data_IF_008051002190
#
_entry.id   IF_008051002190
#
_cell.length_a   1.000
_cell.length_b   1.000
_cell.length_c   1.000
_cell.angle_alpha   90.00
_cell.angle_beta   90.00
_cell.angle_gamma   90.00
#
_symmetry.space_group_name_H-M   'P 1'
#
loop_
_entity.id
_entity.type
_entity.pdbx_description
1 polymer ?
#
# COMPACT_ATOMS: atom_id res chain seq x y z
N UNK A 1 1.12 -27.20 -22.00
CA UNK A 1 1.98 -26.00 -21.55
C UNK A 1 1.93 -25.24 -20.35
N UNK A 2 2.32 -24.86 -19.59
CA UNK A 2 2.03 -24.23 -18.55
C UNK A 2 1.65 -22.46 -18.50
N UNK A 3 1.18 -22.20 -17.63
CA UNK A 3 0.68 -20.84 -17.86
C UNK A 3 1.83 -19.67 -18.23
N UNK A 4 3.29 -20.25 -17.69
CA UNK A 4 4.19 -19.35 -17.98
C UNK A 4 4.78 -19.04 -19.47
N UNK A 5 4.25 -19.75 -20.28
CA UNK A 5 4.84 -19.46 -22.02
C UNK A 5 3.91 -18.87 -23.03
N UNK A 6 3.17 -18.47 -22.38
CA UNK A 6 1.70 -17.66 -23.26
C UNK A 6 2.45 -16.24 -23.10
N UNK A 7 2.09 -15.67 -22.02
CA UNK A 7 2.91 -14.47 -20.83
C UNK A 7 3.75 -13.37 -21.23
N UNK A 8 4.70 -14.62 -22.31
CA UNK A 8 5.89 -13.81 -22.48
C UNK A 8 6.23 -13.67 -24.00
N UNK A 9 5.45 -13.29 -24.43
CA UNK A 9 5.78 -13.03 -26.46
C UNK A 9 6.41 -12.00 -26.11
N UNK A 10 8.03 -11.83 -25.76
CA UNK A 10 8.93 -10.93 -25.84
C UNK A 10 10.02 -10.69 -24.88
N UNK A 11 10.98 -10.59 -25.26
CA UNK A 11 12.73 -10.58 -24.11
C UNK A 11 12.16 -9.13 -23.80
N UNK A 12 12.01 -9.08 -22.25
CA UNK A 12 11.80 -7.74 -21.65
C UNK A 12 12.96 -6.57 -21.62
N UNK A 13 12.66 -5.16 -22.21
CA UNK A 13 14.26 -4.60 -22.33
C UNK A 13 13.54 -3.86 -20.90
N UNK A 14 15.06 -4.36 -20.70
CA UNK A 14 15.91 -4.00 -19.03
C UNK A 14 16.05 -2.52 -19.36
N UNK A 15 17.08 -2.84 -20.48
CA UNK A 15 17.18 -0.93 -21.14
C UNK A 15 16.55 0.29 -20.86
N UNK A 16 15.13 0.22 -21.25
CA UNK A 16 14.22 0.21 -21.31
C UNK A 16 13.43 1.02 -20.48
N UNK A 17 13.51 0.03 -19.10
CA UNK A 17 13.08 -0.17 -18.04
C UNK A 17 14.10 0.93 -16.65
N UNK A 18 15.20 0.49 -17.03
CA UNK A 18 15.98 1.21 -16.58
C UNK A 18 16.02 2.63 -16.73
N UNK A 19 15.87 3.00 -17.97
CA UNK A 19 15.76 4.27 -18.29
C UNK A 19 14.26 5.02 -17.77
N UNK A 20 13.54 4.70 -17.02
CA UNK A 20 12.50 4.71 -16.93
C UNK A 20 12.43 4.82 -15.53
N UNK A 21 12.92 4.06 -14.90
CA UNK A 21 13.76 4.28 -13.51
C UNK A 21 14.61 5.18 -12.85
N UNK A 22 14.86 5.93 -14.10
CA UNK A 22 16.29 6.52 -13.74
C UNK A 22 17.65 6.31 -13.24
N UNK A 23 17.55 4.88 -13.64
CA UNK A 23 19.08 3.85 -12.76
C UNK A 23 19.77 4.04 -13.95
N UNK A 24 19.46 4.07 -14.80
CA UNK A 24 20.77 4.19 -16.30
C UNK A 24 21.15 5.79 -16.31
N UNK A 25 22.02 6.04 -16.12
CA UNK A 25 23.01 7.06 -16.27
C UNK A 25 24.43 7.07 -17.40
N UNK A 26 24.88 8.34 -18.01
CA UNK A 26 26.05 8.54 -18.83
C UNK A 26 27.27 7.89 -18.24
N UNK A 27 27.51 7.72 -16.95
CA UNK A 27 28.68 7.22 -16.24
C UNK A 27 28.47 6.10 -15.93
N UNK A 28 26.93 5.19 -15.81
CA UNK A 28 26.82 4.31 -15.12
C UNK A 28 25.56 3.70 -14.43
N UNK A 29 25.31 2.84 -13.86
CA UNK A 29 24.15 2.07 -13.62
C UNK A 29 23.68 2.28 -11.58
N UNK A 30 22.60 2.09 -11.34
CA UNK A 30 22.61 1.98 -10.23
C UNK A 30 21.35 0.98 -10.04
N UNK A 31 20.98 0.77 -8.65
CA UNK A 31 20.01 -0.16 -8.17
C UNK A 31 19.57 -0.49 -6.60
N UNK A 32 18.27 -0.56 -6.35
CA UNK A 32 18.14 -0.90 -4.83
C UNK A 32 16.82 -1.87 -4.75
N UNK A 33 16.42 -2.22 -3.72
CA UNK A 33 14.94 -2.94 -3.63
C UNK A 33 13.97 -2.50 -3.96
N UNK A 34 13.70 -0.67 -3.90
CA UNK A 34 12.62 -0.14 -4.45
C UNK A 34 12.48 0.27 -5.85
N UNK A 35 14.02 0.57 -6.51
CA UNK A 35 14.27 0.45 -8.04
C UNK A 35 13.70 -1.04 -8.90
N UNK A 36 13.66 -2.03 -7.85
CA UNK A 36 13.59 -3.23 -8.18
C UNK A 36 12.28 -3.83 -8.16
N UNK A 37 11.36 -3.58 -7.01
CA UNK A 37 9.80 -3.48 -7.25
C UNK A 37 9.22 -2.83 -8.17
N UNK A 38 9.70 -1.55 -8.40
CA UNK A 38 9.13 -0.41 -9.79
C UNK A 38 8.88 -1.62 -10.69
N UNK A 39 10.18 -2.14 -11.22
CA UNK A 39 10.72 -3.27 -12.72
C UNK A 39 9.96 -4.38 -12.02
N UNK A 40 9.82 -4.78 -11.27
CA UNK A 40 8.46 -6.08 -11.34
C UNK A 40 7.42 -5.64 -11.83
N UNK A 41 7.11 -4.12 -10.91
CA UNK A 41 5.52 -3.99 -11.30
C UNK A 41 5.09 -3.45 -12.61
N UNK A 42 5.98 -2.69 -13.29
CA UNK A 42 6.55 -2.59 -14.69
C UNK A 42 6.25 -4.09 -15.21
N UNK A 43 6.95 -4.92 -15.70
CA UNK A 43 7.01 -6.14 -16.11
C UNK A 43 5.72 -6.83 -16.10
N UNK A 44 5.04 -6.74 -14.86
CA UNK A 44 3.42 -7.46 -14.46
C UNK A 44 3.11 -6.55 -15.07
N UNK A 45 2.83 -4.95 -15.25
CA UNK A 45 1.69 -4.20 -16.00
C UNK A 45 1.11 -4.16 -14.70
N UNK A 46 0.45 -2.67 -15.11
CA UNK A 46 -0.52 -2.10 -14.27
C UNK A 46 -2.22 -2.74 -14.45
N UNK A 47 -2.49 -2.64 -15.56
CA UNK A 47 -3.86 -3.43 -15.57
C UNK A 47 -3.75 -5.28 -14.94
N UNK A 48 -2.91 -5.84 -14.76
CA UNK A 48 -3.00 -6.64 -14.35
C UNK A 48 -2.46 -6.46 -12.74
N UNK A 49 -2.30 -5.80 -12.40
CA UNK A 49 -1.86 -5.01 -10.65
C UNK A 49 -3.13 -4.57 -10.02
N UNK A 50 -4.24 -4.03 -10.85
CA UNK A 50 -5.41 -3.29 -10.83
C UNK A 50 -6.43 -4.38 -11.23
N UNK A 51 -6.46 -5.80 -11.19
CA UNK A 51 -7.12 -6.67 -11.46
C UNK A 51 -6.92 -7.63 -10.47
N UNK A 52 -5.85 -7.35 -9.79
CA UNK A 52 -5.11 -8.40 -8.85
C UNK A 52 -6.00 -7.35 -7.47
N UNK A 53 -6.31 -6.83 -7.11
CA UNK A 53 -7.22 -5.56 -6.17
C UNK A 53 -8.18 -6.30 -6.32
N UNK A 54 -8.87 -5.90 -7.39
CA UNK A 54 -10.30 -6.73 -7.87
C UNK A 54 -10.64 -8.23 -7.27
N UNK A 55 -9.55 -9.18 -7.66
CA UNK A 55 -9.38 -10.31 -7.33
C UNK A 55 -9.10 -10.40 -5.68
N UNK A 56 -8.40 -9.78 -5.16
CA UNK A 56 -8.45 -9.31 -3.60
C UNK A 56 -10.28 -9.30 -2.94
N UNK A 57 -10.42 -8.08 -3.08
CA UNK A 57 -11.78 -7.20 -2.80
C UNK A 57 -13.15 -8.59 -3.26
N UNK A 58 -12.95 -9.50 -4.29
CA UNK A 58 -14.12 -9.84 -4.83
C UNK A 58 -13.57 -11.61 -3.85
N UNK A 59 -13.05 -11.58 -2.90
CA UNK A 59 -12.52 -12.95 -2.29
C UNK A 59 -12.55 -14.02 -3.10
N UNK A 60 -12.04 -13.85 -4.25
CA UNK A 60 -11.95 -15.05 -5.15
C UNK A 60 -10.44 -16.23 -4.66
N UNK A 61 -10.24 -17.32 -4.51
CA UNK A 61 -9.40 -17.77 -4.39
C UNK A 61 -7.85 -17.34 -4.68
N UNK A 62 -7.16 -17.99 -3.93
CA UNK A 62 -5.70 -17.03 -4.02
C UNK A 62 -5.44 -15.80 -3.38
N UNK A 63 -6.68 -15.23 -3.15
CA UNK A 63 -6.93 -14.01 -2.59
C UNK A 63 -5.87 -13.51 -1.79
N UNK A 64 -5.37 -13.92 -0.43
CA UNK A 64 -3.77 -14.04 0.17
C UNK A 64 -2.89 -14.31 -0.44
N UNK A 65 -2.42 -15.07 -1.20
CA UNK A 65 -1.48 -15.02 -2.20
C UNK A 65 -1.34 -13.39 -2.85
N UNK A 66 -2.13 -13.22 -3.48
CA UNK A 66 -2.45 -11.81 -4.40
C UNK A 66 -2.16 -10.31 -3.59
N UNK A 67 -2.15 -10.98 -1.83
CA UNK A 67 -2.13 -10.03 -1.41
C UNK A 67 -0.91 -9.74 -0.79
N UNK A 68 -0.33 -10.79 -0.81
CA UNK A 68 1.37 -10.84 -0.56
C UNK A 68 2.00 -10.27 -1.35
N UNK A 69 1.53 -10.89 -2.45
CA UNK A 69 2.64 -10.31 -3.44
C UNK A 69 2.59 -8.40 -3.79
N UNK A 70 1.07 -8.35 -4.02
CA UNK A 70 1.22 -6.41 -3.78
C UNK A 70 1.65 -6.20 -2.07
N UNK A 71 1.46 -6.47 -1.29
CA UNK A 71 2.23 -5.98 -0.36
C UNK A 71 4.00 -5.66 -0.41
N UNK A 72 4.26 -6.98 -1.19
CA UNK A 72 6.02 -6.87 -1.52
C UNK A 72 6.15 -5.90 -2.02
N UNK A 73 5.07 -5.66 -3.09
CA UNK A 73 5.80 -4.54 -4.55
C UNK A 73 5.29 -2.79 -4.29
N UNK A 74 3.97 -2.86 -3.29
CA UNK A 74 3.61 -1.99 -3.37
C UNK A 74 3.83 -0.68 -4.44
N UNK A 75 2.54 -1.42 -5.67
CA UNK A 75 2.44 -1.03 -6.61
C UNK A 75 1.74 0.33 -6.24
N UNK A 76 1.95 1.67 -7.08
CA UNK A 76 0.59 2.20 -7.26
C UNK A 76 -0.17 2.41 -7.82
N UNK A 77 -0.18 1.81 -8.63
CA UNK A 77 -1.70 2.13 -9.56
C UNK A 77 -2.49 0.60 -8.79
N UNK A 78 -2.44 -0.22 -7.59
CA UNK A 78 -2.56 -0.84 -6.65
C UNK A 78 -3.44 -0.02 -5.98
N UNK A 79 -3.07 1.08 -5.08
CA UNK A 79 -2.90 1.86 -4.31
C UNK A 79 -4.32 2.84 -4.53
N UNK A 80 -4.09 3.38 -5.88
CA UNK A 80 -5.25 3.88 -6.81
C UNK A 80 -6.33 3.26 -6.92
N UNK A 81 -6.01 2.47 -7.02
CA UNK A 81 -7.59 1.17 -7.35
C UNK A 81 -7.62 0.60 -6.28
N UNK A 82 -7.49 0.75 -4.90
CA UNK A 82 -8.38 0.45 -3.77
C UNK A 82 -8.95 1.77 -3.90
N UNK A 83 -8.25 2.95 -3.52
CA UNK A 83 -8.82 4.13 -3.18
C UNK A 83 -10.20 4.47 -4.80
N UNK A 84 -9.93 4.16 -5.31
CA UNK A 84 -11.15 4.29 -6.04
C UNK A 84 -12.33 3.33 -6.26
N UNK A 85 -12.05 2.07 -5.47
CA UNK A 85 -13.38 1.34 -5.05
C UNK A 85 -14.18 1.80 -3.88
N UNK A 86 -13.06 2.54 -2.57
CA UNK A 86 -13.40 3.11 -1.57
C UNK A 86 -14.39 4.43 -2.00
N UNK A 87 -13.88 4.77 -3.15
CA UNK A 87 -15.04 6.44 -3.34
C UNK A 87 -16.19 5.97 -4.40
N UNK A 88 -16.23 4.86 -5.02
CA UNK A 88 -17.04 4.54 -6.23
C UNK A 88 -18.03 3.95 -6.12
N UNK A 89 -17.49 2.45 -5.40
CA UNK A 89 -18.36 1.39 -5.22
C UNK A 89 -19.47 1.62 -4.12
N UNK A 90 -20.46 0.39 -4.43
CA UNK A 90 -21.79 0.96 -3.25
C UNK A 90 -21.86 0.38 -2.16
N UNK A 91 -21.23 -0.80 -2.46
CA UNK A 91 -21.37 -2.17 -1.54
C UNK A 91 -20.43 -2.03 -0.48
N UNK A 92 -20.28 -1.77 0.43
CA UNK A 92 -20.12 -1.46 1.63
C UNK A 92 -18.56 -2.39 2.39
N UNK A 93 -19.26 -3.79 2.05
CA UNK A 93 -18.29 -4.42 2.56
C UNK A 93 -16.93 -4.23 1.34
N UNK A 94 -17.29 -4.61 0.06
CA UNK A 94 -16.12 -3.92 -0.64
C UNK A 94 -15.44 -2.88 -0.65
N UNK A 95 -15.65 -2.29 -0.05
CA UNK A 95 -15.62 -0.35 0.48
C UNK A 95 -13.92 -0.54 1.31
N UNK A 96 -14.78 -1.63 2.56
CA UNK A 96 -13.63 -1.68 3.57
C UNK A 96 -12.89 -2.70 3.51
N UNK A 97 -12.71 -3.81 2.20
CA UNK A 97 -12.14 -4.68 2.05
C UNK A 97 -11.07 -3.94 1.36
N UNK A 98 -11.10 -2.44 0.47
CA UNK A 98 -10.35 -2.10 -0.64
C UNK A 98 -9.37 -1.56 0.36
N UNK A 99 -9.80 -0.71 1.43
CA UNK A 99 -9.04 0.11 2.12
C UNK A 99 -7.98 -0.75 3.31
N UNK A 100 -8.64 -2.17 3.59
CA UNK A 100 -7.91 -3.09 4.41
C UNK A 100 -6.86 -3.82 3.43
N UNK A 101 -6.60 -3.26 2.25
CA UNK A 101 -5.98 -4.05 1.27
C UNK A 101 -4.63 -2.82 1.17
N UNK A 102 -5.40 -1.48 0.64
CA UNK A 102 -4.76 -0.58 1.40
C UNK A 102 -3.73 -0.27 2.17
N UNK A 103 -3.80 -1.30 3.20
CA UNK A 103 -2.90 -0.84 4.87
C UNK A 103 -1.87 -1.90 4.02
N UNK A 104 -1.73 -2.53 3.44
CA UNK A 104 -0.53 -3.34 3.19
C UNK A 104 -0.43 -3.00 2.39
N UNK A 105 -0.55 -2.25 1.42
CA UNK A 105 0.34 -1.92 0.19
C UNK A 105 0.77 -0.09 -0.06
N UNK A 106 -0.08 -0.10 1.11
CA UNK A 106 0.46 1.72 0.91
C UNK A 106 2.16 1.89 1.34
N UNK A 107 2.42 3.21 0.73
CA UNK A 107 3.57 3.87 1.31
C UNK A 107 3.25 5.08 1.54
N UNK A 108 4.35 6.39 1.68
CA UNK A 108 4.32 7.54 1.76
C UNK A 108 3.49 8.46 0.92
N UNK A 109 3.55 8.09 -0.19
CA UNK A 109 2.03 8.82 -0.80
C UNK A 109 0.79 8.37 -0.66
N UNK A 110 0.32 7.50 -0.04
CA UNK A 110 -1.19 7.79 0.42
C UNK A 110 -1.61 8.35 1.79
N UNK A 111 -0.52 8.72 2.58
CA UNK A 111 -0.75 10.54 3.38
C UNK A 111 -2.04 11.00 3.20
N UNK A 112 -2.19 11.62 2.19
CA UNK A 112 -2.62 12.47 1.78
C UNK A 112 -4.25 12.31 1.80
N UNK A 113 -4.41 10.67 1.34
CA UNK A 113 -6.00 10.06 1.64
C UNK A 113 -6.49 9.66 3.07
N UNK A 114 -5.18 9.55 4.04
CA UNK A 114 -5.69 8.88 5.15
C UNK A 114 -6.54 9.57 6.37
N UNK A 115 -6.15 11.44 6.49
CA UNK A 115 -7.40 11.57 7.00
C UNK A 115 -8.87 11.85 6.80
N UNK A 116 -8.95 11.66 5.28
CA UNK A 116 -10.46 11.79 5.22
C UNK A 116 -11.00 10.34 5.04
N UNK A 117 -10.19 9.17 5.51
CA UNK A 117 -10.57 7.79 5.84
C UNK A 117 -10.62 7.82 7.17
N UNK A 118 -9.79 8.33 8.38
CA UNK A 118 -10.20 8.61 9.41
C UNK A 118 -11.84 9.50 10.34
N UNK A 119 -11.91 10.15 8.78
CA UNK A 119 -13.26 10.78 9.55
C UNK A 119 -14.63 9.84 8.49
N UNK A 120 -14.51 8.83 7.88
CA UNK A 120 -15.19 8.45 7.31
C UNK A 120 -16.41 7.89 8.31
N UNK A 121 -17.94 7.84 7.52
CA UNK A 121 -18.96 7.16 8.95
C UNK A 121 -18.60 5.66 9.24
N UNK A 122 -18.16 5.01 8.36
CA UNK A 122 -17.67 3.56 8.60
C UNK A 122 -16.67 3.13 9.49
N UNK A 123 -16.88 3.03 10.54
CA UNK A 123 -16.03 2.01 11.43
C UNK A 123 -15.17 1.07 11.24
N UNK A 124 -15.19 0.25 9.78
CA UNK A 124 -14.52 -0.59 9.40
C UNK A 124 -13.33 0.01 8.74
N UNK A 125 -13.69 1.32 7.58
CA UNK A 125 -12.67 2.23 7.30
C UNK A 125 -12.01 3.01 7.97
N UNK A 126 -12.90 3.23 9.38
CA UNK A 126 -11.12 3.94 9.98
C UNK A 126 -10.78 3.47 10.87
N UNK A 127 -11.18 1.86 11.04
CA UNK A 127 -10.19 1.48 11.98
C UNK A 127 -8.89 0.88 10.83
N UNK A 128 -9.23 0.35 9.73
CA UNK A 128 -8.15 0.22 8.92
C UNK A 128 -7.28 1.36 8.39
N UNK A 129 -7.87 2.91 8.20
CA UNK A 129 -7.06 3.80 8.13
C UNK A 129 -6.08 4.21 9.20
N UNK A 130 -6.65 3.93 10.13
CA UNK A 130 -5.75 3.51 11.95
C UNK A 130 -4.40 3.21 11.42
N UNK A 131 -5.14 1.72 10.81
CA UNK A 131 -3.90 0.44 11.07
C UNK A 131 -2.57 0.57 9.52
N UNK A 132 -3.05 1.67 8.79
CA UNK A 132 -2.46 2.58 7.58
C UNK A 132 -1.62 3.05 8.08
N UNK A 133 -1.69 4.03 9.21
CA UNK A 133 -0.78 4.91 9.86
C UNK A 133 0.19 3.56 10.39
N UNK A 134 -0.33 2.82 10.89
CA UNK A 134 0.77 1.97 12.19
C UNK A 134 1.78 1.08 11.22
N UNK A 135 0.88 0.46 10.17
CA UNK A 135 2.13 -0.10 9.42
C UNK A 135 3.24 0.50 8.60
N UNK A 136 2.78 1.92 8.19
CA UNK A 136 3.68 2.78 7.99
C UNK A 136 4.98 3.02 8.42
N UNK A 137 4.18 3.79 9.82
CA UNK A 137 5.53 3.88 10.81
C UNK A 137 6.62 2.44 11.30
N UNK A 138 5.66 1.24 11.44
CA UNK A 138 6.47 0.41 12.02
C UNK A 138 7.27 -0.33 11.05
N UNK A 139 6.52 -0.19 9.39
CA UNK A 139 7.63 -0.37 8.08
C UNK A 139 8.60 0.44 7.98
N UNK A 140 8.90 1.48 8.94
CA UNK A 140 9.83 3.10 8.75
C UNK A 140 9.79 3.14 7.01
N UNK A 141 8.13 3.43 6.54
CA UNK A 141 8.41 3.90 5.01
C UNK A 141 7.69 5.68 5.53
N UNK A 142 7.65 6.15 6.35
CA UNK A 142 7.27 7.19 6.90
C UNK A 142 8.00 7.41 8.21
N UNK A 143 8.51 9.35 8.59
CA UNK A 143 9.10 9.27 9.89
C UNK A 143 7.80 9.83 10.22
N UNK A 144 7.48 9.96 12.19
CA UNK A 144 6.98 10.35 12.75
C UNK A 144 6.17 11.70 12.49
N UNK A 145 6.89 12.50 12.75
CA UNK A 145 6.81 13.82 12.23
C UNK A 145 6.02 14.11 10.73
N UNK A 146 6.07 13.62 9.72
CA UNK A 146 4.96 13.30 8.84
C UNK A 146 3.66 13.02 8.84
N UNK A 147 3.53 12.05 10.29
CA UNK A 147 2.16 11.45 11.08
C UNK A 147 1.97 12.45 12.12
N UNK A 148 1.91 13.62 12.32
CA UNK A 148 2.13 14.24 13.26
C UNK A 148 0.55 14.45 13.32
N UNK A 149 -0.24 15.23 11.98
CA UNK A 149 -1.49 16.09 12.22
C UNK A 149 -2.81 14.42 12.72
N UNK A 150 -1.88 13.19 11.47
CA UNK A 150 -3.25 11.62 11.58
C UNK A 150 -2.72 11.41 13.63
N UNK A 151 -1.67 11.49 13.94
CA UNK A 151 -1.65 10.80 15.23
C UNK A 151 -2.29 12.01 16.23
N UNK A 152 -2.51 13.08 15.89
CA UNK A 152 -3.33 14.15 16.66
C UNK A 152 -4.79 13.73 16.34
N UNK A 153 -5.40 13.06 15.30
CA UNK A 153 -7.06 13.00 15.07
C UNK A 153 -6.77 11.61 15.87
N UNK A 154 -6.12 10.31 15.66
CA UNK A 154 -6.01 9.23 16.31
C UNK A 154 -6.31 8.93 17.70
N UNK A 155 -5.68 10.34 18.15
CA UNK A 155 -5.45 10.30 20.19
C UNK A 155 -6.91 10.79 20.59
N UNK A 156 -7.88 11.31 19.81
CA UNK A 156 -9.01 12.08 20.36
C UNK A 156 -10.19 11.02 19.30
N UNK A 157 -9.65 10.33 18.48
CA UNK A 157 -11.07 9.86 17.60
C UNK A 157 -12.15 8.69 18.82
N UNK A 158 -13.26 9.27 18.07
CA UNK A 158 -14.49 8.83 18.84
C UNK A 158 -14.31 7.45 18.72
N UNK A 159 -14.02 6.63 17.90
CA UNK A 159 -13.99 4.75 17.27
C UNK A 159 -12.51 4.38 18.38
N UNK A 160 -13.16 3.29 18.99
CA UNK A 160 -12.38 2.88 19.93
C UNK A 160 -11.43 2.41 19.41
N UNK A 161 -11.23 1.52 18.48
CA UNK A 161 -10.23 0.39 17.70
C UNK A 161 -8.85 1.54 17.29
N UNK A 162 -9.58 2.99 17.14
CA UNK A 162 -8.61 3.88 16.52
C UNK A 162 -7.51 4.26 17.37
N UNK A 163 -8.20 4.41 18.68
CA UNK A 163 -7.93 4.83 20.28
C UNK A 163 -6.66 4.16 20.42
N UNK A 164 -7.13 2.57 20.31
CA UNK A 164 -6.25 1.24 20.81
C UNK A 164 -5.17 0.97 19.97
N UNK A 165 -5.37 1.90 18.27
CA UNK A 165 -4.26 1.65 17.26
C UNK A 165 -3.18 2.87 17.90
N UNK A 166 -3.72 4.34 17.96
CA UNK A 166 -2.68 5.05 18.20
C UNK A 166 -2.00 4.81 19.71
N UNK A 167 -2.85 4.30 20.77
CA UNK A 167 -2.06 4.01 21.92
C UNK A 167 -0.84 2.52 21.38
N UNK A 168 -0.84 1.48 20.62
CA UNK A 168 -0.38 0.88 20.10
C UNK A 168 1.24 1.46 19.21
N UNK A 169 0.66 2.34 18.60
CA UNK A 169 1.98 3.53 18.20
C UNK A 169 2.74 4.00 18.73
N UNK A 170 2.14 4.34 19.99
CA UNK A 170 3.19 5.37 20.61
C UNK A 170 3.86 4.54 21.35
N UNK A 171 3.36 3.45 21.82
CA UNK A 171 3.96 2.21 22.84
C UNK A 171 5.18 2.04 21.60
N UNK A 172 5.13 1.78 20.71
CA UNK A 172 6.48 1.25 19.53
C UNK A 172 7.30 2.27 19.52
N UNK A 173 7.02 3.70 18.77
CA UNK A 173 7.50 4.74 18.87
C UNK A 173 8.39 5.31 20.27
N UNK A 174 7.56 4.88 21.32
CA UNK A 174 8.60 5.27 22.52
C UNK A 174 9.71 4.25 22.50
N UNK A 175 9.87 2.64 22.43
CA UNK A 175 10.48 1.97 22.38
C UNK A 175 11.54 2.36 21.50
N UNK A 176 11.03 3.08 19.92
CA UNK A 176 12.40 3.21 19.19
C UNK A 176 12.94 4.36 19.14
N UNK A 177 12.84 5.40 20.36
CA UNK A 177 13.25 6.13 20.26
C UNK A 177 14.26 5.92 21.64
N UNK A 178 13.97 4.90 22.74
CA UNK A 178 14.80 4.68 23.59
C UNK A 178 15.92 3.80 23.09
N UNK A 179 15.84 2.74 22.24
CA UNK A 179 16.81 1.80 21.26
C UNK A 179 18.07 2.80 20.34
N UNK A 180 17.75 4.15 20.37
CA UNK A 180 18.57 5.07 19.53
C UNK A 180 18.94 5.57 19.73
#
# INVERSE_FOLDING_TARGET
MSLSDEMNQGEIDWTAIARKLGTLHENGESGGSKTAREAVAMIIGSTNLRAAVDHYVSHKKGYELVRHVLWLLHPWCAMERCYEIYQNEKDQDARVDAIELLRVVADRRALPWIKGLLEDPDEGIQCWSAGIVDQLLWSYLVDPEECEELLQIMQNHPNKEVLERYSFIMEFLNERENDS
#
